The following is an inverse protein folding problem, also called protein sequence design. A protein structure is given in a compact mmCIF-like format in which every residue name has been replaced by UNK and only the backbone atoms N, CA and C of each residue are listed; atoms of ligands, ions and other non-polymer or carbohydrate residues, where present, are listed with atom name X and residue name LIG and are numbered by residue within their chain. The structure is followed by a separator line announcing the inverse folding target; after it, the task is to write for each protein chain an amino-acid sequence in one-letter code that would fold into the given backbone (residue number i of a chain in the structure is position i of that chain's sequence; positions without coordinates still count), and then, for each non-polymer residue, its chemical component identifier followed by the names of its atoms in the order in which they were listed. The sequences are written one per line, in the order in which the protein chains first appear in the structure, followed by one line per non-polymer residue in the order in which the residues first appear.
data_IF_545206371221
#
_entry.id   IF_545206371221
#
_cell.length_a   1.000
_cell.length_b   1.000
_cell.length_c   1.000
_cell.angle_alpha   90.00
_cell.angle_beta   90.00
_cell.angle_gamma   90.00
#
_symmetry.space_group_name_H-M   'P 1'
#
loop_
_entity.id
_entity.type
_entity.pdbx_description
1 polymer ?
#
# COMPACT_ATOMS: atom_id res chain seq x y z
N UNK A 1 -22.90 50.23 -62.40
CA UNK A 1 -23.91 49.58 -61.40
C UNK A 1 -22.45 48.66 -60.46
N UNK A 2 -22.34 48.94 -59.54
CA UNK A 2 -21.41 48.24 -58.41
C UNK A 2 -22.31 47.64 -57.87
N UNK A 3 -21.58 46.44 -57.59
CA UNK A 3 -21.59 45.18 -56.59
C UNK A 3 -21.02 45.42 -54.75
N UNK A 4 -21.84 45.08 -54.29
CA UNK A 4 -21.10 45.55 -52.59
C UNK A 4 -21.02 43.79 -52.08
N UNK A 5 -20.38 43.08 -52.22
CA UNK A 5 -20.41 42.08 -51.03
C UNK A 5 -19.81 42.20 -49.50
N UNK A 6 -20.95 41.81 -48.84
CA UNK A 6 -20.69 41.83 -47.16
C UNK A 6 -19.53 41.09 -47.01
N UNK A 7 -19.00 41.89 -45.97
CA UNK A 7 -17.89 40.20 -45.24
C UNK A 7 -18.16 39.50 -44.58
N UNK A 8 -18.31 38.46 -44.26
CA UNK A 8 -18.81 37.96 -43.56
C UNK A 8 -17.54 37.68 -42.17
N UNK A 9 -18.04 38.23 -41.03
CA UNK A 9 -16.92 38.02 -39.64
C UNK A 9 -16.91 36.76 -39.21
N UNK A 10 -16.45 35.57 -39.12
CA UNK A 10 -16.11 34.65 -38.61
C UNK A 10 -15.81 35.02 -37.29
N UNK A 11 -16.74 34.93 -35.83
CA UNK A 11 -16.09 35.29 -34.50
C UNK A 11 -15.88 33.85 -34.02
N UNK A 12 -14.27 33.37 -34.18
CA UNK A 12 -14.06 32.38 -33.36
C UNK A 12 -14.06 32.37 -32.04
N UNK A 13 -15.07 31.64 -31.16
CA UNK A 13 -15.49 31.49 -29.50
C UNK A 13 -14.32 30.33 -29.42
N UNK A 14 -13.68 30.75 -28.13
CA UNK A 14 -12.39 30.49 -27.49
C UNK A 14 -13.05 29.71 -26.53
N UNK A 15 -13.46 28.24 -26.33
CA UNK A 15 -13.01 27.77 -25.37
C UNK A 15 -12.33 27.10 -24.43
N UNK A 16 -11.99 28.17 -23.51
CA UNK A 16 -11.37 27.93 -22.73
C UNK A 16 -12.14 27.09 -21.72
N UNK A 17 -11.64 25.75 -21.52
CA UNK A 17 -12.15 24.92 -20.64
C UNK A 17 -11.17 24.87 -19.35
N UNK A 18 -11.63 25.56 -18.34
CA UNK A 18 -11.60 25.67 -16.78
C UNK A 18 -11.84 24.27 -16.61
N UNK A 19 -10.89 23.20 -16.49
CA UNK A 19 -10.77 21.87 -15.68
C UNK A 19 -10.72 22.38 -14.08
N UNK A 20 -12.26 22.51 -14.06
CA UNK A 20 -12.27 22.86 -12.05
C UNK A 20 -11.28 21.26 -11.54
N UNK A 21 -11.03 21.44 -10.88
CA UNK A 21 -10.38 20.37 -10.12
C UNK A 21 -11.33 20.19 -9.12
N UNK A 22 -12.13 18.74 -8.87
CA UNK A 22 -12.95 18.55 -8.43
C UNK A 22 -12.40 18.86 -6.98
N UNK A 23 -13.33 19.32 -6.04
CA UNK A 23 -12.40 19.50 -4.22
C UNK A 23 -12.85 17.82 -4.33
N UNK A 24 -11.88 17.32 -3.38
CA UNK A 24 -11.87 16.09 -3.14
C UNK A 24 -13.25 15.84 -2.13
N UNK A 25 -13.84 14.49 -2.66
CA UNK A 25 -15.69 14.41 -2.02
C UNK A 25 -15.09 14.02 -0.35
N UNK A 26 -15.28 14.88 0.73
CA UNK A 26 -15.59 14.86 1.78
C UNK A 26 -16.63 13.24 1.96
N UNK A 27 -16.03 12.37 1.95
CA UNK A 27 -16.55 11.13 2.34
C UNK A 27 -15.49 10.10 3.35
N UNK A 28 -16.30 9.19 4.13
CA UNK A 28 -15.11 8.37 4.92
C UNK A 28 -14.65 7.23 3.92
N UNK A 29 -13.26 6.47 4.10
CA UNK A 29 -12.97 5.58 3.31
C UNK A 29 -13.98 4.50 3.29
N UNK A 30 -14.20 3.83 1.70
CA UNK A 30 -15.10 3.39 1.52
C UNK A 30 -14.48 1.64 1.99
N UNK A 31 -13.05 1.36 2.46
CA UNK A 31 -12.60 0.27 3.02
C UNK A 31 -12.75 0.05 4.43
N UNK A 32 -13.26 1.64 4.88
CA UNK A 32 -13.85 1.38 6.51
C UNK A 32 -14.88 0.39 7.11
N UNK A 33 -15.89 0.31 6.11
CA UNK A 33 -17.09 -0.87 6.60
C UNK A 33 -16.07 -1.77 6.44
N UNK A 34 -15.57 -2.12 5.74
CA UNK A 34 -14.62 -3.64 5.13
C UNK A 34 -13.89 -4.03 6.05
N UNK A 35 -13.39 -2.70 6.61
CA UNK A 35 -12.28 -3.21 7.62
C UNK A 35 -13.11 -3.68 9.02
N UNK A 36 -13.93 -2.74 9.45
CA UNK A 36 -14.77 -3.04 10.92
C UNK A 36 -15.53 -4.32 10.28
N UNK A 37 -15.89 -4.64 9.29
CA UNK A 37 -15.98 -6.08 9.36
C UNK A 37 -15.46 -7.63 9.57
N UNK A 38 -14.09 -7.08 8.42
CA UNK A 38 -13.13 -7.95 9.06
C UNK A 38 -12.26 -8.45 10.77
N UNK A 39 -12.24 -7.01 11.00
CA UNK A 39 -11.98 -6.83 12.99
C UNK A 39 -13.05 -7.80 13.68
N UNK A 40 -14.45 -7.85 13.16
CA UNK A 40 -15.29 -8.39 13.91
C UNK A 40 -15.60 -9.84 13.54
N UNK A 41 -15.08 -10.58 12.62
CA UNK A 41 -15.01 -11.95 11.99
C UNK A 41 -13.98 -12.74 11.61
N UNK A 42 -13.11 -11.94 11.29
CA UNK A 42 -12.02 -12.50 10.94
C UNK A 42 -10.68 -11.85 10.95
N UNK A 43 -8.91 -12.29 9.74
CA UNK A 43 -8.18 -11.70 9.93
C UNK A 43 -7.85 -11.22 8.68
N UNK A 44 -7.10 -10.17 8.39
CA UNK A 44 -6.23 -10.41 7.03
C UNK A 44 -4.74 -10.10 7.13
N UNK A 45 -4.10 -10.88 5.40
CA UNK A 45 -2.44 -10.79 5.23
C UNK A 45 -2.31 -9.74 5.00
N UNK A 46 -1.11 -8.61 4.95
CA UNK A 46 -0.36 -7.93 4.36
C UNK A 46 0.97 -8.67 3.93
N UNK A 47 1.56 -8.82 3.05
CA UNK A 47 2.10 -9.51 2.38
C UNK A 47 3.48 -8.34 2.32
N UNK A 48 4.46 -8.67 2.92
CA UNK A 48 5.27 -7.15 2.72
C UNK A 48 6.23 -7.18 1.20
N UNK A 49 6.54 -6.02 0.51
CA UNK A 49 6.64 -5.63 -0.39
C UNK A 49 5.48 -6.57 -1.85
N UNK A 50 5.00 -7.20 -1.61
CA UNK A 50 3.76 -7.90 -2.48
C UNK A 50 4.47 -9.45 -2.46
N UNK A 51 5.57 -9.87 -1.88
CA UNK A 51 5.79 -11.20 -2.36
C UNK A 51 4.91 -12.41 -1.42
N UNK A 52 4.71 -13.60 -1.96
CA UNK A 52 4.43 -14.79 -1.29
C UNK A 52 5.47 -15.48 -1.74
N UNK A 53 6.20 -16.00 -2.41
CA UNK A 53 7.22 -17.20 -2.19
C UNK A 53 9.01 -16.12 -3.10
N UNK A 54 9.94 -16.48 -2.39
CA UNK A 54 11.12 -16.21 -2.79
C UNK A 54 11.58 -16.00 -4.20
N UNK A 55 10.81 -16.87 -4.85
CA UNK A 55 11.13 -17.14 -6.51
C UNK A 55 10.58 -15.74 -7.54
N UNK A 56 9.42 -14.94 -6.44
CA UNK A 56 9.11 -13.54 -7.07
C UNK A 56 9.69 -12.62 -6.55
N UNK A 57 10.69 -11.22 -7.70
CA UNK A 57 11.15 -10.20 -7.13
C UNK A 57 10.09 -9.19 -6.04
N UNK A 58 10.65 -8.64 -5.28
CA UNK A 58 9.75 -7.95 -4.35
C UNK A 58 9.43 -6.71 -5.31
N UNK A 59 8.43 -5.76 -4.73
CA UNK A 59 7.71 -4.84 -5.75
C UNK A 59 7.58 -5.29 -7.16
N UNK A 60 7.07 -6.04 -7.36
CA UNK A 60 6.87 -6.60 -8.82
C UNK A 60 5.50 -6.69 -9.29
N UNK A 61 5.23 -6.40 -10.29
CA UNK A 61 3.66 -6.94 -10.88
C UNK A 61 3.46 -8.63 -10.59
N UNK A 62 4.43 -9.67 -10.99
CA UNK A 62 4.56 -10.66 -10.74
C UNK A 62 4.30 -11.12 -9.40
N UNK A 63 4.80 -10.64 -8.18
CA UNK A 63 4.28 -10.66 -6.64
C UNK A 63 3.59 -10.56 -6.60
N UNK A 64 2.38 -9.07 -6.49
CA UNK A 64 1.49 -8.53 -6.34
C UNK A 64 -0.01 -9.89 -7.46
N UNK A 65 0.63 -10.06 -8.61
CA UNK A 65 -0.63 -11.10 -8.83
C UNK A 65 -0.60 -12.41 -8.30
N UNK A 66 0.27 -13.37 -8.41
CA UNK A 66 0.69 -14.10 -7.11
C UNK A 66 0.46 -14.13 -6.22
N UNK A 67 0.41 -13.09 -5.29
CA UNK A 67 0.13 -13.03 -4.07
C UNK A 67 -1.68 -13.23 -4.11
N UNK A 68 -1.96 -12.05 -4.22
CA UNK A 68 -3.72 -11.70 -4.86
C UNK A 68 -4.14 -12.96 -5.39
N UNK A 69 -3.58 -13.69 -6.17
CA UNK A 69 -4.45 -14.93 -6.67
C UNK A 69 -4.31 -16.31 -5.56
N UNK A 70 -3.31 -16.14 -4.55
CA UNK A 70 -2.95 -17.11 -3.28
C UNK A 70 -4.22 -16.76 -2.29
N UNK A 71 -4.02 -15.45 -2.13
CA UNK A 71 -4.67 -14.69 -0.94
C UNK A 71 -5.87 -13.88 -1.44
N UNK A 72 -6.92 -14.09 -1.89
CA UNK A 72 -7.88 -13.23 -2.18
C UNK A 72 -8.58 -12.59 -1.45
N UNK A 73 -8.00 -10.79 -1.60
CA UNK A 73 -8.48 -9.83 -0.56
C UNK A 73 -6.97 -9.71 0.23
N UNK A 74 -5.89 -10.01 0.15
CA UNK A 74 -4.52 -10.05 0.54
C UNK A 74 -4.64 -8.15 0.24
N UNK A 75 -3.85 -7.81 1.08
CA UNK A 75 -3.18 -6.37 1.19
C UNK A 75 -1.49 -7.06 0.85
N UNK A 76 -1.22 -6.37 -0.28
CA UNK A 76 -0.20 -5.95 -0.59
C UNK A 76 0.28 -4.77 -0.66
N UNK A 77 1.71 -4.79 0.15
CA UNK A 77 2.35 -3.86 0.82
C UNK A 77 3.41 -3.65 -0.33
N UNK A 78 3.89 -2.22 -0.64
CA UNK A 78 4.42 -1.37 -1.91
C UNK A 78 5.04 -0.44 -1.35
N UNK A 79 6.76 -0.56 -1.73
CA UNK A 79 7.41 0.60 -1.65
C UNK A 79 7.40 1.73 -2.85
N UNK A 80 7.06 2.45 -2.54
CA UNK A 80 6.74 4.09 -3.12
C UNK A 80 8.09 4.91 -3.51
N UNK A 81 8.85 5.17 -4.50
CA UNK A 81 9.70 5.95 -4.73
C UNK A 81 9.37 7.26 -6.06
N UNK A 82 10.34 7.99 -5.64
CA UNK A 82 10.05 8.78 -7.09
C UNK A 82 11.65 8.80 -8.15
N UNK A 83 11.54 8.91 -9.15
CA UNK A 83 12.64 9.14 -10.17
C UNK A 83 13.20 10.88 -10.31
N UNK A 84 14.38 10.68 -11.26
CA UNK A 84 15.00 11.79 -11.21
C UNK A 84 13.77 12.99 -12.38
N UNK A 85 13.30 12.42 -12.63
CA UNK A 85 12.25 12.49 -13.63
C UNK A 85 10.59 12.52 -12.96
N UNK A 86 10.51 12.72 -11.57
CA UNK A 86 9.71 12.77 -10.80
C UNK A 86 8.56 11.56 -11.62
N UNK A 87 8.77 10.41 -11.88
CA UNK A 87 7.92 9.26 -12.38
C UNK A 87 8.02 8.38 -10.46
N UNK A 88 6.78 8.01 -10.16
CA UNK A 88 6.02 7.32 -9.17
C UNK A 88 6.77 5.02 -9.64
N UNK A 89 7.59 5.41 -8.87
CA UNK A 89 8.23 3.64 -8.98
C UNK A 89 8.10 2.80 -7.99
N UNK A 90 8.27 1.40 -8.09
CA UNK A 90 8.32 0.81 -6.78
C UNK A 90 9.94 0.11 -6.75
N UNK A 91 10.40 0.51 -5.33
CA UNK A 91 11.39 0.08 -4.63
C UNK A 91 11.83 0.24 -3.43
N UNK A 92 12.25 -0.59 -2.72
CA UNK A 92 12.11 -0.04 -1.63
C UNK A 92 13.67 -0.03 -1.07
N UNK A 93 15.21 0.02 -1.76
CA UNK A 93 15.96 0.71 -1.64
C UNK A 93 16.45 1.96 -1.91
N UNK A 94 17.04 2.86 -1.62
CA UNK A 94 17.51 3.87 -1.94
C UNK A 94 18.36 3.92 -3.75
N UNK A 95 18.98 2.71 -3.40
CA UNK A 95 19.94 1.91 -4.64
C UNK A 95 18.75 1.36 -5.36
N UNK A 96 19.50 1.01 -6.77
CA UNK A 96 19.09 -0.29 -7.08
C UNK A 96 19.44 -1.42 -7.26
N UNK A 97 21.03 -1.53 -6.68
CA UNK A 97 21.70 -2.67 -6.87
C UNK A 97 21.29 -3.84 -6.57
N UNK A 98 20.94 -4.03 -5.09
CA UNK A 98 19.98 -5.16 -4.72
C UNK A 98 19.08 -6.34 -5.99
N UNK A 99 18.00 -5.29 -6.02
CA UNK A 99 16.82 -6.09 -6.42
C UNK A 99 17.11 -5.67 -7.97
N UNK A 100 17.98 -5.11 -9.08
CA UNK A 100 18.09 -5.14 -10.48
C UNK A 100 19.17 -5.73 -10.64
N UNK A 101 19.17 -5.24 -12.16
CA UNK A 101 20.35 -5.54 -13.01
C UNK A 101 21.11 -3.77 -13.05
N UNK A 102 20.51 -2.96 -12.29
CA UNK A 102 21.56 -1.45 -12.62
C UNK A 102 22.28 -1.35 -11.61
N UNK A 103 22.86 0.02 -11.25
CA UNK A 103 23.61 1.19 -10.17
C UNK A 103 23.14 1.87 -10.08
N UNK A 104 23.09 2.30 -9.11
CA UNK A 104 23.57 3.18 -8.45
C UNK A 104 21.94 3.92 -7.84
N UNK A 105 21.77 5.22 -7.53
CA UNK A 105 20.53 5.89 -6.63
C UNK A 105 19.95 6.12 -7.80
N UNK A 106 18.22 5.22 -7.55
CA UNK A 106 17.01 5.47 -8.06
C UNK A 106 16.80 7.22 -8.28
N UNK A 107 17.02 7.90 -7.47
CA UNK A 107 16.99 9.37 -7.54
C UNK A 107 17.69 10.33 -8.42
N UNK A 108 18.83 9.46 -9.14
CA UNK A 108 19.32 10.39 -10.21
C UNK A 108 18.85 9.55 -11.34
N UNK A 109 18.48 8.81 -11.00
CA UNK A 109 17.85 7.78 -12.55
C UNK A 109 16.94 8.13 -13.17
N UNK A 110 16.36 8.36 -14.47
CA UNK A 110 15.14 8.23 -15.23
C UNK A 110 14.52 7.13 -15.50
N UNK A 111 12.78 7.19 -15.56
CA UNK A 111 12.31 6.12 -15.76
C UNK A 111 12.59 5.49 -16.96
N UNK A 112 12.86 6.23 -17.85
CA UNK A 112 13.57 5.52 -19.01
C UNK A 112 14.71 4.64 -18.69
N UNK A 113 15.42 4.97 -18.05
CA UNK A 113 16.84 3.99 -17.56
C UNK A 113 16.45 2.95 -16.76
N UNK A 114 15.33 3.07 -15.53
CA UNK A 114 14.85 2.22 -14.88
C UNK A 114 14.32 1.03 -15.85
N UNK A 115 13.36 1.54 -16.74
CA UNK A 115 12.95 0.22 -17.45
C UNK A 115 13.65 -0.33 -18.52
N UNK A 116 15.03 -0.10 -18.19
CA UNK A 116 16.44 -1.07 -19.26
C UNK A 116 16.69 -2.24 -18.30
N UNK A 117 16.47 -1.77 -16.77
CA UNK A 117 16.63 -2.65 -15.84
C UNK A 117 15.61 -4.13 -16.01
N UNK A 118 16.48 -5.31 -15.16
CA UNK A 118 15.79 -6.55 -14.99
C UNK A 118 15.80 -6.58 -13.28
N UNK A 119 14.37 -7.18 -12.66
CA UNK A 119 14.26 -7.19 -11.37
C UNK A 119 15.08 -9.00 -11.19
N UNK A 120 15.21 -8.80 -10.04
CA UNK A 120 15.82 -10.12 -9.55
C UNK A 120 15.33 -10.41 -8.37
N UNK A 121 14.90 -11.49 -8.19
CA UNK A 121 14.54 -12.32 -7.16
C UNK A 121 15.14 -12.51 -5.79
N UNK A 122 14.59 -13.13 -4.59
CA UNK A 122 15.39 -13.31 -3.52
C UNK A 122 16.16 -14.19 -3.38
N UNK A 123 16.08 -15.41 -4.42
CA UNK A 123 16.65 -16.75 -5.00
C UNK A 123 18.00 -16.33 -5.36
N UNK A 124 18.11 -15.55 -6.28
CA UNK A 124 19.15 -14.79 -7.13
C UNK A 124 18.58 -14.84 -8.30
N UNK A 125 17.60 -15.64 -8.52
CA UNK A 125 16.91 -15.71 -10.21
C UNK A 125 16.91 -13.99 -10.92
N UNK A 126 17.20 -13.74 -12.24
CA UNK A 126 17.02 -12.99 -13.14
C UNK A 126 15.38 -12.96 -13.65
N UNK A 127 14.73 -12.27 -13.83
CA UNK A 127 13.15 -12.34 -14.62
C UNK A 127 13.43 -11.58 -15.31
N UNK A 128 12.54 -11.12 -16.41
CA UNK A 128 12.71 -10.25 -17.46
C UNK A 128 11.60 -8.97 -17.46
N UNK A 129 10.94 -8.48 -16.15
CA UNK A 129 10.62 -7.85 -15.40
C UNK A 129 11.44 -6.82 -15.11
N UNK A 130 11.03 -5.48 -15.48
CA UNK A 130 11.41 -4.33 -15.33
C UNK A 130 10.73 -3.77 -13.88
N UNK A 131 11.34 -3.14 -12.96
CA UNK A 131 10.42 -2.42 -11.53
C UNK A 131 9.18 -1.39 -12.22
N UNK A 132 8.23 -1.87 -11.53
CA UNK A 132 6.97 -1.58 -12.60
C UNK A 132 6.91 0.20 -12.01
N UNK A 133 5.88 1.06 -12.70
CA UNK A 133 5.25 2.06 -12.48
C UNK A 133 3.86 2.15 -11.04
N UNK A 134 3.71 2.94 -10.73
CA UNK A 134 2.83 2.69 -9.31
C UNK A 134 1.61 2.58 -9.89
N UNK A 135 1.07 3.55 -10.93
CA UNK A 135 0.09 3.12 -12.12
C UNK A 135 -0.66 1.46 -12.71
N UNK A 136 1.07 1.01 -13.00
CA UNK A 136 0.66 -0.23 -13.01
C UNK A 136 0.62 -1.80 -11.61
N UNK A 137 1.41 -0.93 -10.77
CA UNK A 137 1.04 -2.14 -9.45
C UNK A 137 -0.50 -2.16 -9.26
N UNK A 138 -1.10 -0.90 -9.24
CA UNK A 138 -2.52 -0.37 -8.94
C UNK A 138 -2.93 -1.15 -10.07
N UNK A 139 -3.00 -1.19 -10.95
CA UNK A 139 -3.80 -2.22 -12.01
C UNK A 139 -4.00 -3.57 -11.84
N UNK A 140 -2.61 -3.92 -11.57
CA UNK A 140 -2.31 -5.46 -11.05
C UNK A 140 -2.91 -5.59 -9.63
N UNK A 141 -2.92 -5.09 -8.57
CA UNK A 141 -3.27 -5.17 -7.62
C UNK A 141 -5.01 -5.24 -7.97
N UNK A 142 -5.81 -4.05 -8.56
CA UNK A 142 -7.42 -4.51 -8.90
C UNK A 142 -7.45 -5.32 -9.67
N UNK A 143 -6.78 -5.95 -10.97
CA UNK A 143 -7.16 -7.18 -11.19
C UNK A 143 -6.91 -8.78 -10.21
N UNK A 144 -6.86 -8.54 -9.13
CA UNK A 144 -6.52 -9.81 -8.39
C UNK A 144 -7.23 -9.18 -6.73
N UNK A 145 -7.73 -8.48 -7.17
CA UNK A 145 -8.73 -7.80 -5.95
C UNK A 145 -7.75 -7.43 -4.58
N UNK A 146 -6.63 -7.20 -4.77
CA UNK A 146 -5.54 -6.40 -3.70
C UNK A 146 -5.86 -5.28 -3.26
N UNK A 147 -5.86 -5.00 -1.97
CA UNK A 147 -5.52 -4.06 -1.37
C UNK A 147 -4.45 -3.36 -1.86
N UNK A 148 -4.28 -2.37 -2.27
CA UNK A 148 -2.22 -1.97 -2.01
C UNK A 148 -2.09 -1.07 -0.57
N UNK A 149 -0.85 -1.43 0.09
CA UNK A 149 -0.64 -0.17 0.96
C UNK A 149 0.70 0.21 0.84
N UNK A 150 0.87 1.58 0.32
CA UNK A 150 1.45 2.63 -0.04
C UNK A 150 2.94 2.90 0.77
N UNK A 151 3.99 2.56 1.38
CA UNK A 151 4.58 2.85 2.13
C UNK A 151 6.08 3.82 0.85
N UNK A 152 5.99 4.97 1.64
CA UNK A 152 6.55 6.28 1.23
C UNK A 152 8.31 6.25 1.44
N UNK A 153 8.78 6.03 0.87
CA UNK A 153 10.38 5.72 0.74
C UNK A 153 10.53 7.24 0.24
N UNK A 154 11.32 8.21 1.53
CA UNK A 154 11.55 9.68 1.47
C UNK A 154 12.62 9.52 2.66
N UNK A 155 13.31 10.95 2.64
CA UNK A 155 14.65 10.98 3.78
C UNK A 155 13.82 11.46 4.82
N UNK A 156 13.24 12.59 4.29
CA UNK A 156 12.68 13.21 5.91
C UNK A 156 10.98 13.64 5.41
N UNK A 157 10.52 14.47 6.37
CA UNK A 157 9.31 14.34 6.83
C UNK A 157 8.17 15.50 5.25
N UNK A 158 9.28 16.31 4.84
CA UNK A 158 9.00 17.24 3.98
C UNK A 158 8.63 16.68 2.63
N UNK A 159 10.09 15.53 2.27
CA UNK A 159 9.87 14.72 1.28
C UNK A 159 8.96 13.77 1.56
N UNK A 160 8.50 13.34 2.10
CA UNK A 160 7.30 12.02 2.61
C UNK A 160 6.11 12.40 2.19
N UNK A 161 5.71 13.80 2.74
CA UNK A 161 4.66 15.07 2.34
C UNK A 161 4.58 15.28 1.07
N UNK A 162 5.66 15.73 0.43
CA UNK A 162 5.84 15.52 -1.11
C UNK A 162 5.21 14.63 -2.00
N UNK A 163 6.14 13.57 -1.72
CA UNK A 163 6.04 11.97 -2.18
C UNK A 163 4.28 11.49 -1.94
N UNK A 164 3.94 11.84 -0.98
CA UNK A 164 2.45 11.40 -0.26
C UNK A 164 1.42 12.24 -1.56
N UNK A 165 1.66 13.43 -1.68
CA UNK A 165 0.60 14.18 -2.70
C UNK A 165 0.69 13.96 -4.28
N UNK A 166 1.83 13.39 -4.68
CA UNK A 166 2.36 13.31 -6.00
C UNK A 166 1.15 11.22 -6.03
N UNK A 167 1.69 10.58 -4.95
CA UNK A 167 0.80 9.23 -5.15
C UNK A 167 -0.44 9.72 -4.69
N UNK A 168 -0.78 10.40 -3.92
CA UNK A 168 -2.64 10.47 -4.03
C UNK A 168 -3.12 10.84 -5.05
N UNK A 169 -2.36 12.34 -5.55
CA UNK A 169 -2.58 12.79 -7.11
C UNK A 169 -2.84 11.42 -8.25
N UNK A 170 -1.94 10.11 -7.92
CA UNK A 170 -1.75 9.46 -9.30
C UNK A 170 -3.07 8.66 -8.76
N UNK A 171 -2.83 8.02 -7.19
CA UNK A 171 -4.40 6.89 -7.09
C UNK A 171 -5.54 7.62 -7.54
N UNK A 172 -6.20 8.92 -7.20
CA UNK A 172 -7.20 9.46 -7.68
C UNK A 172 -7.08 9.37 -9.56
N UNK A 173 -5.90 9.39 -9.97
CA UNK A 173 -6.30 9.75 -11.27
C UNK A 173 -6.98 8.06 -11.93
N UNK A 174 -5.84 7.04 -12.06
CA UNK A 174 -6.45 6.07 -12.20
C UNK A 174 -7.85 5.20 -10.96
N UNK A 175 -8.48 6.14 -10.50
CA UNK A 175 -9.25 5.60 -9.41
C UNK A 175 -9.39 4.40 -8.23
N UNK A 176 -7.89 4.48 -7.87
CA UNK A 176 -7.83 3.17 -6.93
C UNK A 176 -8.18 3.83 -5.52
N UNK A 177 -8.90 4.76 -5.01
CA UNK A 177 -8.69 5.52 -3.27
C UNK A 177 -9.76 4.25 -2.95
N UNK A 178 -10.91 3.22 -3.60
CA UNK A 178 -11.73 2.00 -2.72
C UNK A 178 -10.47 0.54 -2.36
N UNK A 179 -9.10 0.82 -2.42
CA UNK A 179 -8.49 0.01 -2.19
C UNK A 179 -6.94 0.25 -2.30
N UNK A 180 -6.81 1.47 -1.30
CA UNK A 180 -5.37 1.80 -0.73
C UNK A 180 -4.75 2.06 0.64
N UNK A 181 -4.22 2.18 0.87
CA UNK A 181 -3.64 2.31 2.59
C UNK A 181 -2.86 3.56 2.38
N UNK A 182 -2.31 4.27 2.58
CA UNK A 182 -1.03 5.24 2.98
C UNK A 182 -0.72 4.70 4.15
N UNK A 183 0.57 4.18 4.20
CA UNK A 183 1.58 4.52 5.17
C UNK A 183 2.50 5.49 5.85
N UNK A 184 2.40 5.79 7.02
CA UNK A 184 3.25 6.87 7.49
C UNK A 184 3.52 6.33 8.65
N UNK A 185 4.84 6.98 9.03
CA UNK A 185 5.77 6.99 10.23
C UNK A 185 6.07 7.66 11.51
N UNK A 186 4.79 8.87 11.08
CA UNK A 186 5.15 10.47 12.48
C UNK A 186 3.90 10.67 12.46
N UNK A 187 3.11 11.08 13.50
CA UNK A 187 2.17 11.57 13.84
C UNK A 187 1.60 12.79 12.80
N UNK A 188 2.71 13.69 12.57
CA UNK A 188 2.91 14.57 11.55
C UNK A 188 2.00 14.29 10.26
N UNK A 189 3.04 13.57 9.66
CA UNK A 189 2.77 12.88 8.07
C UNK A 189 1.44 12.72 8.67
N UNK A 190 0.71 11.35 9.38
CA UNK A 190 -0.23 10.67 9.54
C UNK A 190 -1.61 12.44 9.62
N UNK A 191 -2.29 12.84 10.36
CA UNK A 191 -2.39 13.76 10.34
C UNK A 191 -2.27 14.90 8.77
N UNK A 192 -1.52 15.33 8.61
CA UNK A 192 -1.32 15.75 6.90
C UNK A 192 -2.06 14.79 6.03
N UNK A 193 -1.83 13.80 5.60
CA UNK A 193 -1.98 13.04 4.98
C UNK A 193 -3.71 12.55 5.20
N UNK A 194 -3.87 12.09 6.07
CA UNK A 194 -5.13 12.07 6.84
C UNK A 194 -6.24 13.20 6.16
N UNK A 195 -5.81 14.30 6.33
CA UNK A 195 -6.40 15.76 5.81
C UNK A 195 -6.89 15.76 4.44
N UNK A 196 -5.55 15.43 3.71
CA UNK A 196 -5.17 15.49 2.25
C UNK A 196 -6.22 14.28 1.62
N UNK A 197 -6.54 13.16 2.12
CA UNK A 197 -7.02 11.93 1.20
C UNK A 197 -7.81 11.59 2.44
N UNK A 198 -9.22 12.10 2.92
CA UNK A 198 -10.27 11.06 3.80
C UNK A 198 -10.57 10.36 3.52
N UNK A 199 -10.66 10.15 1.96
CA UNK A 199 -11.34 8.80 1.16
C UNK A 199 -10.17 7.84 1.44
N UNK A 200 -9.42 7.56 1.64
CA UNK A 200 -8.39 6.36 1.80
C UNK A 200 -7.94 6.35 3.14
N UNK A 201 -7.51 5.17 3.41
CA UNK A 201 -7.00 4.43 4.81
C UNK A 201 -5.61 5.03 5.08
N UNK A 202 -5.44 4.71 6.11
CA UNK A 202 -3.80 5.48 6.52
C UNK A 202 -3.91 4.08 7.42
N UNK A 203 -2.45 3.75 7.62
CA UNK A 203 -1.86 3.08 8.53
C UNK A 203 -0.35 3.89 9.20
N UNK A 204 -0.57 4.12 10.52
CA UNK A 204 0.19 4.55 10.80
C UNK A 204 0.43 3.97 12.74
N UNK A 205 1.47 4.48 13.20
CA UNK A 205 2.19 3.86 13.98
C UNK A 205 0.97 4.37 15.57
N UNK A 206 0.75 3.53 16.32
CA UNK A 206 0.08 3.93 17.49
C UNK A 206 0.05 2.92 18.54
N UNK A 207 -0.26 3.50 19.42
CA UNK A 207 -0.20 2.65 20.95
C UNK A 207 -1.73 2.66 21.61
N UNK A 208 -2.23 3.74 21.49
CA UNK A 208 -3.71 4.19 22.09
C UNK A 208 -4.55 5.15 20.84
N UNK A 209 -5.67 5.17 21.05
CA UNK A 209 -6.70 5.59 19.90
C UNK A 209 -6.56 7.04 20.05
N UNK A 210 -6.09 7.66 21.54
CA UNK A 210 -6.16 9.05 21.08
C UNK A 210 -4.80 9.36 20.56
N UNK A 211 -3.63 8.58 20.08
CA UNK A 211 -2.22 9.30 19.53
C UNK A 211 -2.77 9.96 18.41
N UNK A 212 -3.98 9.66 17.70
CA UNK A 212 -3.92 10.19 16.30
C UNK A 212 -5.34 11.05 16.36
N UNK A 213 -5.54 11.33 17.95
CA UNK A 213 -6.93 12.66 18.14
C UNK A 213 -7.12 13.69 16.83
N UNK A 214 -8.33 13.85 16.49
CA UNK A 214 -8.87 14.65 15.61
C UNK A 214 -8.29 14.17 14.02
N UNK A 215 -7.79 12.90 13.92
CA UNK A 215 -8.44 11.87 12.81
C UNK A 215 -9.57 11.15 12.73
N UNK A 216 -9.79 10.85 11.87
CA UNK A 216 -11.27 10.12 11.76
C UNK A 216 -10.92 8.13 12.06
N UNK A 217 -11.35 7.75 13.28
CA UNK A 217 -11.43 6.84 13.36
C UNK A 217 -10.70 5.56 12.45
N UNK A 218 -12.33 5.47 11.51
CA UNK A 218 -12.20 4.96 10.88
C UNK A 218 -11.78 5.20 9.48
N UNK A 219 -10.49 5.83 9.15
CA UNK A 219 -9.36 6.16 8.23
C UNK A 219 -8.42 5.11 8.80
N UNK A 220 -8.02 4.92 9.95
CA UNK A 220 -6.99 4.62 10.69
C UNK A 220 -6.68 3.04 10.72
N UNK A 221 -5.47 2.35 10.55
CA UNK A 221 -4.78 1.31 10.68
C UNK A 221 -3.83 1.32 11.77
N UNK A 222 -4.06 0.73 13.40
CA UNK A 222 -2.79 0.83 14.10
C UNK A 222 -1.81 0.10 13.44
N UNK A 223 -0.74 0.45 13.11
CA UNK A 223 0.53 0.03 13.18
C UNK A 223 1.10 -0.10 14.37
N UNK A 224 1.36 -1.69 15.27
CA UNK A 224 2.00 -1.66 16.68
C UNK A 224 3.31 -2.30 16.82
N UNK A 225 4.22 -2.08 15.66
CA UNK A 225 5.27 -2.96 15.39
C UNK A 225 5.54 -3.95 15.07
N UNK A 226 6.84 -4.74 14.99
CA UNK A 226 7.27 -5.80 14.57
C UNK A 226 8.19 -6.93 15.62
N UNK A 227 9.00 -5.94 16.56
CA UNK A 227 9.63 -6.35 17.62
C UNK A 227 9.18 -6.87 18.47
N UNK A 228 7.99 -6.46 19.26
CA UNK A 228 7.60 -6.80 20.78
C UNK A 228 5.76 -6.92 20.78
N UNK A 229 5.46 -7.97 21.01
CA UNK A 229 4.39 -7.95 21.14
C UNK A 229 3.62 -7.47 22.12
N UNK A 230 2.26 -6.65 21.91
CA UNK A 230 1.70 -5.91 23.18
C UNK A 230 0.40 -6.23 23.38
N UNK A 231 0.01 -7.25 23.82
CA UNK A 231 -1.52 -7.86 23.63
C UNK A 231 -2.75 -6.94 24.37
N UNK A 232 -2.16 -6.52 25.61
CA UNK A 232 -3.12 -5.40 26.14
C UNK A 232 -3.60 -4.41 25.03
N UNK A 233 -2.72 -3.56 24.46
CA UNK A 233 -2.74 -2.55 23.67
C UNK A 233 -3.38 -3.40 22.17
N UNK A 234 -3.30 -4.12 22.25
CA UNK A 234 -4.25 -4.53 20.94
C UNK A 234 -5.59 -4.83 21.06
N UNK A 235 -5.97 -5.75 22.30
CA UNK A 235 -7.51 -5.71 22.57
C UNK A 235 -7.88 -4.30 23.19
N UNK A 236 -7.15 -3.58 23.37
CA UNK A 236 -7.56 -2.01 23.61
C UNK A 236 -7.86 -1.41 22.29
N UNK A 237 -7.43 -1.42 21.26
CA UNK A 237 -7.33 -0.50 19.87
C UNK A 237 -8.35 -1.30 19.22
N UNK A 238 -8.52 -2.58 19.49
CA UNK A 238 -9.56 -3.32 18.48
C UNK A 238 -11.18 -2.93 19.00
N UNK A 239 -11.07 -3.07 20.48
CA UNK A 239 -12.04 -2.53 21.19
C UNK A 239 -12.65 -0.70 21.40
N UNK A 240 -11.96 -0.48 20.71
CA UNK A 240 -11.90 1.10 20.80
C UNK A 240 -12.10 1.41 18.98
N UNK A 241 -12.52 0.27 18.32
CA UNK A 241 -11.94 0.02 16.84
C UNK A 241 -11.74 0.39 16.05
N UNK A 242 -10.75 0.38 16.47
CA UNK A 242 -9.56 0.26 15.38
C UNK A 242 -8.82 -1.00 15.02
N UNK A 243 -8.30 -1.11 13.69
CA UNK A 243 -7.42 -2.54 13.34
C UNK A 243 -6.44 -2.35 13.66
N UNK A 244 -5.71 -3.15 14.30
CA UNK A 244 -4.63 -4.06 14.67
C UNK A 244 -4.15 -4.46 13.83
N UNK A 245 -2.90 -3.89 13.25
CA UNK A 245 -1.38 -4.14 12.25
C UNK A 245 -0.43 -4.39 13.27
N UNK A 246 0.33 -5.83 13.12
CA UNK A 246 1.32 -6.42 13.60
C UNK A 246 2.09 -7.49 12.52
N UNK A 247 3.50 -6.82 12.24
CA UNK A 247 4.16 -7.46 11.78
C UNK A 247 4.86 -8.71 12.48
N UNK A 248 5.12 -9.74 11.99
CA UNK A 248 5.93 -10.54 11.93
C UNK A 248 7.06 -10.64 10.99
N UNK A 249 7.42 -10.24 9.88
CA UNK A 249 8.17 -9.59 8.95
C UNK A 249 9.37 -9.14 9.95
N UNK A 250 10.61 -8.67 8.87
CA UNK A 250 11.80 -8.13 9.74
C UNK A 250 13.57 -8.73 8.99
N UNK A 251 14.30 -8.37 9.37
CA UNK A 251 15.58 -9.23 8.97
C UNK A 251 15.58 -11.14 9.07
N UNK A 252 15.92 -11.43 7.79
CA UNK A 252 16.29 -12.85 8.03
C UNK A 252 16.72 -13.22 9.25
N UNK A 253 16.28 -14.14 10.09
CA UNK A 253 16.71 -15.12 11.22
C UNK A 253 16.44 -14.28 12.70
N UNK A 254 15.53 -13.21 12.86
CA UNK A 254 15.71 -12.21 14.03
C UNK A 254 13.82 -11.84 13.49
N UNK A 255 13.07 -12.00 12.60
CA UNK A 255 12.00 -12.18 12.72
C UNK A 255 11.05 -13.27 12.90
N UNK A 256 9.60 -12.75 13.50
CA UNK A 256 8.68 -13.58 14.00
C UNK A 256 8.20 -14.81 13.29
N UNK A 257 8.34 -14.63 11.93
CA UNK A 257 8.06 -15.28 10.83
C UNK A 257 9.50 -16.62 10.76
N UNK A 258 10.70 -16.20 10.86
CA UNK A 258 11.25 -17.75 10.69
C UNK A 258 11.39 -18.22 12.59
N UNK A 259 11.22 -17.47 13.48
CA UNK A 259 11.17 -17.88 14.80
C UNK A 259 9.76 -18.80 14.70
N UNK A 260 8.66 -18.81 14.07
CA UNK A 260 7.44 -19.49 13.90
C UNK A 260 7.77 -20.80 13.12
N UNK A 261 8.74 -20.62 12.32
CA UNK A 261 8.67 -21.77 11.27
C UNK A 261 9.99 -23.01 12.15
N UNK A 262 10.59 -22.14 12.86
CA UNK A 262 11.80 -22.88 13.32
C UNK A 262 11.45 -24.77 14.30
N UNK A 263 10.21 -24.73 14.54
CA UNK A 263 9.86 -25.91 14.92
C UNK A 263 9.13 -26.71 14.11
N UNK A 264 8.58 -26.15 13.19
CA UNK A 264 7.33 -26.25 12.33
C UNK A 264 5.93 -26.63 13.15
N UNK A 265 5.75 -25.69 13.86
CA UNK A 265 4.27 -25.01 14.07
C UNK A 265 4.56 -23.72 13.67
N UNK A 266 3.27 -23.40 13.08
CA UNK A 266 2.92 -22.03 12.81
C UNK A 266 1.35 -21.77 13.54
N UNK A 267 1.44 -22.24 14.53
CA UNK A 267 -0.04 -21.86 15.15
C UNK A 267 0.29 -20.47 16.01
N UNK A 268 1.10 -20.02 16.45
CA UNK A 268 1.05 -18.57 16.66
C UNK A 268 0.80 -18.02 15.69
N UNK A 269 0.37 -17.97 14.49
CA UNK A 269 0.13 -16.59 13.78
C UNK A 269 -1.59 -16.64 14.55
N UNK A 270 -2.32 -18.05 15.10
CA UNK A 270 -3.91 -18.19 15.28
C UNK A 270 -3.09 -17.31 16.72
N UNK A 271 -2.30 -17.17 17.53
CA UNK A 271 -2.28 -16.77 18.87
C UNK A 271 -2.44 -14.96 18.87
N UNK A 272 -1.47 -14.84 17.73
CA UNK A 272 -1.46 -13.04 17.34
C UNK A 272 -3.07 -12.74 17.20
N UNK A 273 -4.05 -13.48 16.11
CA UNK A 273 -5.40 -13.05 16.01
C UNK A 273 -5.90 -12.95 17.47
N UNK A 274 -6.24 -14.08 17.71
CA UNK A 274 -6.50 -14.34 19.28
C UNK A 274 -6.59 -13.22 20.50
N UNK A 275 -4.98 -13.20 20.08
CA UNK A 275 -4.69 -11.64 21.05
C UNK A 275 -5.00 -10.70 21.03
N UNK A 276 -6.01 -10.02 19.35
CA UNK A 276 -6.53 -8.63 18.90
C UNK A 276 -5.52 -8.49 17.90
N UNK A 277 -4.79 -8.70 16.88
CA UNK A 277 -4.06 -8.68 15.96
C UNK A 277 -5.11 -9.01 14.59
N UNK A 278 -5.80 -7.88 14.34
CA UNK A 278 -6.61 -7.90 12.85
C UNK A 278 -6.32 -8.01 11.41
N UNK A 279 -4.63 -7.61 11.66
CA UNK A 279 -3.92 -7.75 10.56
C UNK A 279 -2.14 -8.29 10.44
N UNK A 280 -1.69 -9.18 9.85
CA UNK A 280 -0.84 -9.83 10.15
C UNK A 280 0.31 -9.22 9.07
N UNK A 281 1.01 -8.70 8.92
CA UNK A 281 1.84 -8.30 8.09
C UNK A 281 3.24 -9.09 7.98
N UNK A 282 3.64 -9.61 6.75
CA UNK A 282 4.58 -11.15 6.88
C UNK A 282 5.28 -11.32 5.97
N UNK A 283 6.47 -11.59 5.90
CA UNK A 283 7.24 -12.08 4.84
C UNK A 283 7.05 -13.33 4.69
N UNK A 284 6.14 -13.87 5.06
CA UNK A 284 5.89 -15.64 4.90
C UNK A 284 4.04 -15.86 4.53
N UNK A 285 3.32 -15.31 3.52
CA UNK A 285 1.59 -15.08 3.66
C UNK A 285 1.13 -16.53 3.61
N UNK A 286 2.17 -16.86 2.52
CA UNK A 286 1.40 -18.38 2.98
C UNK A 286 1.43 -19.65 3.78
N UNK A 287 2.50 -19.48 4.67
CA UNK A 287 2.93 -20.19 5.82
C UNK A 287 0.65 -19.06 6.79
N UNK A 288 1.34 -17.90 6.69
CA UNK A 288 0.33 -17.41 7.57
C UNK A 288 -1.07 -18.28 7.16
N UNK A 289 -1.58 -18.11 5.63
CA UNK A 289 -2.94 -18.95 5.22
C UNK A 289 -3.08 -20.08 5.61
N UNK A 290 -1.77 -20.63 5.71
CA UNK A 290 -1.94 -22.20 5.67
C UNK A 290 -2.48 -22.31 7.77
N UNK A 291 -2.44 -21.45 8.24
CA UNK A 291 -2.95 -21.44 9.48
C UNK A 291 -4.15 -21.07 9.81
N UNK A 292 -4.84 -19.96 8.88
CA UNK A 292 -5.02 -19.12 9.15
C UNK A 292 -6.62 -19.61 8.27
N UNK A 293 -7.10 -20.26 7.78
CA UNK A 293 -8.05 -20.75 6.53
C UNK A 293 -9.07 -20.18 7.29
N UNK A 294 -9.69 -20.82 8.37
CA UNK A 294 -11.15 -20.07 9.06
C UNK A 294 -11.35 -18.69 9.09
N UNK A 295 -10.60 -18.46 9.65
CA UNK A 295 -10.60 -16.37 10.02
C UNK A 295 -10.62 -15.76 8.57
N UNK A 296 -9.88 -16.32 7.64
CA UNK A 296 -9.87 -15.64 6.52
C UNK A 296 -10.70 -15.83 5.52
N UNK A 297 -11.20 -16.87 5.65
CA UNK A 297 -12.78 -17.57 5.10
C UNK A 297 -13.50 -16.59 5.25
N UNK A 298 -13.49 -15.97 6.97
CA UNK A 298 -14.51 -15.80 7.39
C UNK A 298 -14.44 -14.07 6.84
N UNK A 299 -13.44 -14.05 6.71
CA UNK A 299 -13.05 -12.35 6.31
C UNK A 299 -13.49 -11.89 4.82
N UNK A 300 -13.42 -12.59 4.15
CA UNK A 300 -14.05 -12.63 2.81
C UNK A 300 -15.66 -12.94 2.48
N UNK A 301 -16.24 -12.89 4.02
CA UNK A 301 -17.74 -12.63 3.53
C UNK A 301 -17.81 -11.33 3.87
N UNK A 302 -16.99 -10.70 4.28
CA UNK A 302 -17.08 -9.16 3.95
C UNK A 302 -17.50 -8.34 2.68
N UNK A 303 -18.20 -7.77 2.44
CA UNK A 303 -18.17 -7.25 1.09
C UNK A 303 -17.19 -5.81 1.14
N UNK A 304 -16.77 -5.12 0.24
CA UNK A 304 -16.00 -3.42 -0.42
C UNK A 304 -17.37 -2.98 -1.07
#
# INVERSE_FOLDING_TARGET
MRLVLPAVMTASLALGGCFAVSDAPAGKPELAAYFDCVRERGVMISAHRGQSAADQPENSIAAILATGQAIPGAIVELDVVRTRDRKLVLMHDPSVDRTTTGHGHLAELTLNQVRQMRLRAPNGDLTDAAPPTLDEALAAAGRVGAIAALDFKADDEEGTLELARAVIAEVRRVNAADRVILITYSDTAARAIAALAPEMMISAGMSRATDLSGVDSDQILAWTGSRTMKPSQWRQLKAEGIEVQFGTLGAPGERFDDQFAQDGDVGEYRELWRKGVTIIATDAPLAVKSVMGPELAAAQTCSR
#
